data_IF_924125641658
#
_entry.id   IF_924125641658
#
_cell.length_a   1.000
_cell.length_b   1.000
_cell.length_c   1.000
_cell.angle_alpha   90.00
_cell.angle_beta   90.00
_cell.angle_gamma   90.00
#
_symmetry.space_group_name_H-M   'P 1'
#
loop_
_entity.id
_entity.type
_entity.pdbx_description
1 polymer ?
#
# COMPACT_ATOMS: atom_id res chain seq x y z
N UNK A 1 -13.71 -11.98 1.22
CA UNK A 1 -15.09 -11.38 1.48
C UNK A 1 -14.98 -10.40 2.04
N UNK A 2 -14.56 -10.84 3.84
CA UNK A 2 -15.23 -10.05 4.75
C UNK A 2 -14.05 -8.73 5.32
N UNK A 3 -12.48 -9.05 4.62
CA UNK A 3 -11.91 -8.34 5.52
C UNK A 3 -11.86 -6.83 4.26
N UNK A 4 -12.45 -7.08 3.39
CA UNK A 4 -12.80 -6.00 2.47
C UNK A 4 -13.73 -4.99 2.91
N UNK A 5 -14.65 -5.87 3.23
CA UNK A 5 -16.26 -4.42 3.84
C UNK A 5 -15.50 -4.25 5.32
N UNK A 6 -15.03 -4.73 5.71
CA UNK A 6 -14.36 -4.06 6.73
C UNK A 6 -13.37 -2.87 6.96
N UNK A 7 -12.67 -2.92 5.64
CA UNK A 7 -11.60 -2.05 5.46
C UNK A 7 -12.81 -0.80 4.89
N UNK A 8 -13.49 -0.53 4.13
CA UNK A 8 -14.07 -0.48 3.08
C UNK A 8 -15.70 0.75 3.59
N UNK A 9 -15.95 -0.64 5.06
CA UNK A 9 -17.26 0.09 6.36
C UNK A 9 -16.47 1.28 7.88
N UNK A 10 -14.97 0.78 7.49
CA UNK A 10 -14.47 1.41 8.51
C UNK A 10 -14.69 2.93 8.53
N UNK A 11 -15.41 3.78 9.46
CA UNK A 11 -14.87 5.22 9.10
C UNK A 11 -13.10 6.00 10.08
N UNK A 12 -12.25 4.94 9.71
CA UNK A 12 -11.47 5.35 10.78
C UNK A 12 -10.36 5.65 9.30
N UNK A 13 -9.74 6.45 9.40
CA UNK A 13 -8.69 7.52 7.97
C UNK A 13 -7.53 6.12 8.18
N UNK A 14 -7.56 5.38 6.93
CA UNK A 14 -6.38 4.78 7.10
C UNK A 14 -5.08 5.80 6.53
N UNK A 15 -4.25 5.50 7.32
CA UNK A 15 -2.90 6.31 7.23
C UNK A 15 -1.67 5.81 6.15
N UNK A 16 -1.89 4.94 5.75
CA UNK A 16 -1.02 3.43 5.55
C UNK A 16 -1.61 2.36 5.25
N UNK A 17 -1.53 1.94 3.60
CA UNK A 17 -1.58 0.56 3.57
C UNK A 17 -0.52 -0.24 3.32
N UNK A 18 -0.21 -1.32 3.98
CA UNK A 18 1.03 -2.78 3.54
C UNK A 18 0.33 -3.32 3.66
N UNK A 19 0.44 -4.30 2.44
CA UNK A 19 -0.26 -5.83 1.86
C UNK A 19 1.07 -6.56 0.73
N UNK A 20 0.78 -7.77 1.18
CA UNK A 20 1.85 -8.66 0.25
C UNK A 20 0.83 -8.56 -0.91
N UNK A 21 2.14 -8.71 -2.23
CA UNK A 21 1.46 -8.52 -3.68
C UNK A 21 0.43 -10.04 -3.76
N UNK A 22 0.49 -11.07 -3.46
CA UNK A 22 0.16 -12.45 -3.57
C UNK A 22 -0.70 -12.80 -2.45
N UNK A 23 -1.94 -12.30 -1.92
CA UNK A 23 -2.17 -12.60 -0.38
C UNK A 23 -3.27 -14.35 -0.73
N UNK A 24 -2.84 -15.48 0.17
CA UNK A 24 -3.95 -16.29 0.13
C UNK A 24 -4.93 -16.05 0.28
N UNK A 25 -5.44 -16.36 -0.34
CA UNK A 25 -6.92 -16.71 -1.33
C UNK A 25 -8.06 -16.26 -2.55
N UNK A 26 -8.88 -15.78 -2.18
CA UNK A 26 -9.81 -15.09 -3.81
C UNK A 26 -9.33 -13.47 -4.14
N UNK A 27 -8.28 -12.76 -2.99
CA UNK A 27 -8.61 -11.67 -3.22
C UNK A 27 -7.02 -11.54 -3.56
N UNK A 28 -6.28 -10.74 -4.41
CA UNK A 28 -4.80 -10.56 -4.53
C UNK A 28 -4.40 -8.97 -4.19
N UNK A 29 -3.52 -9.02 -3.20
CA UNK A 29 -2.94 -7.93 -2.75
C UNK A 29 -2.70 -6.47 -3.66
N UNK A 30 -2.73 -7.15 -4.97
CA UNK A 30 -2.49 -5.86 -6.13
C UNK A 30 -4.18 -5.34 -5.98
N UNK A 31 -4.72 -6.05 -6.53
CA UNK A 31 -6.49 -5.67 -6.42
C UNK A 31 -6.91 -4.89 -4.93
N UNK A 32 -6.52 -5.23 -3.97
CA UNK A 32 -7.01 -4.24 -2.77
C UNK A 32 -5.77 -3.07 -2.99
N UNK A 33 -5.04 -3.02 -3.37
CA UNK A 33 -3.89 -2.01 -3.50
C UNK A 33 -4.56 -1.04 -4.22
N UNK A 34 -5.08 -1.08 -5.35
CA UNK A 34 -5.70 -0.73 -6.40
C UNK A 34 -6.93 -0.10 -6.20
N UNK A 35 -7.85 -1.25 -5.61
CA UNK A 35 -9.08 -0.33 -4.84
C UNK A 35 -9.08 0.18 -3.73
N UNK A 36 -7.85 0.81 -2.86
CA UNK A 36 -7.54 1.25 -2.00
C UNK A 36 -7.48 2.23 -2.31
N UNK A 37 -5.98 2.76 -3.70
CA UNK A 37 -5.66 3.86 -4.26
C UNK A 37 -6.91 4.19 -5.15
N UNK A 38 -8.15 3.61 -5.66
CA UNK A 38 -9.36 4.42 -6.31
C UNK A 38 -10.30 4.97 -5.29
N UNK A 39 -10.07 4.41 -4.18
CA UNK A 39 -11.33 4.87 -3.27
C UNK A 39 -10.41 6.17 -2.07
N UNK A 40 -9.30 5.77 -2.11
CA UNK A 40 -8.78 7.16 -0.71
C UNK A 40 -7.47 7.32 -1.57
N UNK A 41 -7.31 8.22 -2.75
CA UNK A 41 -5.71 8.36 -3.41
C UNK A 41 -4.92 9.56 -2.83
N UNK A 42 -5.03 9.99 -1.46
CA UNK A 42 -4.56 9.98 -0.66
C UNK A 42 -3.61 8.89 0.09
N UNK A 43 -4.57 7.94 0.49
CA UNK A 43 -3.81 6.78 0.89
C UNK A 43 -2.44 6.66 0.60
N UNK A 44 -1.45 6.50 1.17
CA UNK A 44 0.08 5.89 0.84
C UNK A 44 0.18 4.25 0.91
N UNK A 45 0.41 4.13 -0.14
CA UNK A 45 0.58 2.51 -0.14
C UNK A 45 1.55 1.67 -0.49
N UNK A 46 2.14 0.48 0.54
CA UNK A 46 3.42 -0.50 0.30
C UNK A 46 3.08 -1.58 0.12
N UNK A 47 3.21 -2.34 -1.02
CA UNK A 47 3.30 -3.97 -1.34
C UNK A 47 4.31 -4.02 -1.08
N UNK A 48 4.55 -5.19 -0.73
CA UNK A 48 5.71 -6.47 -0.54
C UNK A 48 5.46 -7.75 -1.20
N UNK A 49 6.61 -8.06 -2.38
CA UNK A 49 6.38 -9.42 -2.96
C UNK A 49 7.76 -9.99 -3.08
N UNK A 50 7.15 -11.23 -3.34
CA UNK A 50 8.29 -12.44 -3.86
C UNK A 50 9.12 -12.14 -5.03
N UNK A 51 7.93 -11.58 -5.70
CA UNK A 51 8.45 -12.04 -7.42
C UNK A 51 9.85 -10.57 -7.67
N UNK A 52 9.93 -10.58 -8.72
CA UNK A 52 11.05 -9.86 -9.10
C UNK A 52 10.60 -7.97 -9.07
N UNK A 53 11.12 -7.30 -9.65
CA UNK A 53 10.86 -5.85 -9.58
C UNK A 53 10.01 -5.80 -10.71
N UNK A 54 9.94 -6.71 -11.37
CA UNK A 54 8.95 -6.17 -13.17
C UNK A 54 7.10 -6.33 -12.71
N UNK A 55 6.90 -6.85 -11.31
CA UNK A 55 5.80 -6.65 -10.92
C UNK A 55 5.57 -5.00 -10.41
N UNK A 56 6.35 -4.04 -10.51
CA UNK A 56 5.69 -2.55 -10.49
C UNK A 56 5.42 -2.40 -11.46
N UNK A 57 5.53 -3.03 -12.88
CA UNK A 57 4.80 -2.27 -14.18
C UNK A 57 3.25 -2.26 -14.03
N UNK A 58 2.66 -3.19 -13.30
CA UNK A 58 0.81 -3.43 -13.32
C UNK A 58 0.59 -2.13 -12.04
N UNK A 59 1.16 -1.55 -11.49
CA UNK A 59 1.27 -0.57 -10.14
C UNK A 59 0.54 0.86 -10.23
N UNK A 60 -0.13 1.38 -10.42
CA UNK A 60 -0.95 2.97 -10.22
C UNK A 60 0.40 3.54 -9.59
N UNK A 61 0.78 4.91 -10.23
CA UNK A 61 1.55 5.35 -9.60
C UNK A 61 1.39 6.02 -7.86
N UNK A 62 2.25 6.18 -7.09
CA UNK A 62 2.17 6.33 -5.76
C UNK A 62 2.13 5.15 -5.25
N UNK A 63 2.16 4.14 -5.36
CA UNK A 63 2.49 2.80 -5.15
C UNK A 63 3.95 2.15 -4.38
N UNK A 64 4.15 2.12 -3.36
CA UNK A 64 5.85 1.53 -3.20
C UNK A 64 5.61 0.18 -3.54
N UNK A 65 6.85 -0.71 -3.93
CA UNK A 65 7.42 -2.29 -3.67
C UNK A 65 8.51 -2.41 -3.00
N UNK A 66 8.15 -3.10 -2.40
CA UNK A 66 9.14 -3.51 -0.97
C UNK A 66 9.53 -5.29 -1.62
N UNK A 67 10.90 -5.51 -2.40
CA UNK A 67 10.95 -6.78 -2.40
C UNK A 67 11.44 -7.89 -1.27
N UNK A 68 10.81 -8.73 -1.40
CA UNK A 68 11.22 -9.97 -0.35
C UNK A 68 12.57 -10.65 -0.99
N UNK A 69 13.70 -11.41 0.16
CA UNK A 69 13.24 -11.38 1.47
C UNK A 69 14.10 -9.60 1.79
N UNK A 70 13.02 -8.93 2.66
CA UNK A 70 13.05 -8.04 3.56
C UNK A 70 13.93 -7.97 4.92
N UNK A 71 14.30 -7.09 5.65
CA UNK A 71 14.67 -7.05 7.12
C UNK A 71 13.79 -5.86 7.77
N UNK A 72 13.28 -6.17 9.05
CA UNK A 72 11.86 -5.05 9.69
C UNK A 72 12.37 -3.96 9.64
N UNK A 73 13.76 -3.25 9.57
CA UNK A 73 13.99 -2.01 9.87
C UNK A 73 14.48 -1.72 7.85
N UNK A 74 14.51 -2.61 6.76
CA UNK A 74 13.81 -1.80 5.93
C UNK A 74 12.50 -1.77 5.14
N UNK A 75 11.55 -2.64 6.04
CA UNK A 75 10.12 -2.25 6.28
C UNK A 75 9.60 -0.79 6.76
N UNK A 76 10.34 -0.92 8.02
CA UNK A 76 9.92 0.13 8.77
C UNK A 76 10.52 1.08 8.12
N UNK A 77 11.26 1.75 7.45
CA UNK A 77 12.02 2.60 6.92
C UNK A 77 11.08 3.21 5.88
N UNK A 78 10.96 1.75 5.29
CA UNK A 78 10.46 2.11 3.73
C UNK A 78 8.52 2.68 3.99
N UNK A 79 8.16 1.78 5.37
CA UNK A 79 6.40 2.47 5.84
C UNK A 79 6.80 4.13 6.20
N UNK A 80 8.00 4.28 6.92
CA UNK A 80 8.35 5.68 7.01
C UNK A 80 8.28 6.85 6.54
N UNK A 81 8.84 6.79 5.42
CA UNK A 81 9.41 7.19 4.11
C UNK A 81 7.99 7.67 3.82
N UNK A 82 7.30 6.44 3.18
CA UNK A 82 5.80 6.66 2.55
C UNK A 82 5.22 7.88 2.79
N UNK A 83 4.95 7.75 4.41
CA UNK A 83 4.13 7.97 5.35
C UNK A 83 4.84 9.34 5.39
N UNK A 84 5.60 9.73 5.64
CA UNK A 84 6.00 11.32 5.70
C UNK A 84 6.16 11.83 3.94
N UNK A 85 6.42 11.79 3.62
CA UNK A 85 6.08 12.04 2.09
C UNK A 85 4.61 11.94 1.82
N UNK A 86 3.40 11.34 1.88
CA UNK A 86 2.28 12.05 1.88
C UNK A 86 1.80 13.00 3.06
N UNK A 87 2.11 12.89 4.39
CA UNK A 87 2.24 14.23 4.56
C UNK A 87 2.64 15.34 4.36
N UNK A 88 4.29 15.60 3.90
CA UNK A 88 4.47 16.92 3.33
C UNK A 88 3.63 16.99 1.89
N UNK A 89 3.35 16.22 1.50
CA UNK A 89 2.67 16.58 -0.05
C UNK A 89 0.96 17.36 0.52
N UNK A 90 0.70 16.85 1.45
CA UNK A 90 -0.87 17.29 2.22
C UNK A 90 -0.44 18.90 2.38
N UNK A 91 0.62 19.21 3.01
CA UNK A 91 1.28 20.49 3.93
C UNK A 91 1.38 21.45 2.56
N UNK A 92 1.88 21.21 1.61
CA UNK A 92 2.09 21.96 0.36
C UNK A 92 0.79 22.23 -0.23
N UNK A 93 -0.21 21.69 -0.02
CA UNK A 93 -1.23 22.45 -0.99
C UNK A 93 -2.27 23.00 -0.48
N UNK A 94 -1.74 23.92 0.68
CA UNK A 94 -2.51 24.61 1.56
C UNK A 94 -1.78 26.64 1.24
#
# INVERSE_FOLDING_TARGET
>A
MCWLIYLLQSKTHCALLITDFTLPGQLDGKELAMMVHQRWPSTPILVTTGYGAEVSRGLPPGIALLQKPWSLDELVHTARYRLNQHINAGSRAV
#
